data_IF_791253934991
#
_entry.id   IF_791253934991
#
_cell.length_a   1.000
_cell.length_b   1.000
_cell.length_c   1.000
_cell.angle_alpha   90.00
_cell.angle_beta   90.00
_cell.angle_gamma   90.00
#
_symmetry.space_group_name_H-M   'P 1'
#
loop_
_entity.id
_entity.type
_entity.pdbx_description
1 polymer ?
#
# COMPACT_ATOMS: atom_id res chain seq x y z
N UNK A 1 4.39 -18.31 -11.91
CA UNK A 1 3.50 -18.44 -10.68
C UNK A 1 3.56 -17.80 -9.76
N UNK A 2 3.20 -16.01 -9.61
CA UNK A 2 3.17 -15.24 -8.77
C UNK A 2 1.99 -16.02 -8.00
N UNK A 3 1.89 -15.39 -6.45
CA UNK A 3 1.07 -16.10 -5.55
C UNK A 3 1.60 -14.95 -4.06
N UNK A 4 0.36 -13.78 -4.27
CA UNK A 4 -0.09 -12.90 -3.01
C UNK A 4 -0.75 -14.53 -2.11
N UNK A 5 0.08 -15.40 -1.81
CA UNK A 5 -0.59 -16.29 -1.40
C UNK A 5 -0.71 -15.73 0.59
N UNK A 6 -1.59 -14.79 0.93
CA UNK A 6 -1.66 -14.06 2.46
C UNK A 6 -1.75 -15.35 2.83
N UNK A 7 -0.60 -16.17 3.23
CA UNK A 7 -1.04 -16.96 4.31
C UNK A 7 -0.34 -16.50 6.09
N UNK A 8 -2.06 -16.59 6.04
CA UNK A 8 -2.41 -15.88 7.45
C UNK A 8 -2.21 -16.44 8.30
N UNK A 9 -1.30 -16.14 9.19
CA UNK A 9 -0.39 -16.81 10.23
C UNK A 9 -0.35 -15.74 11.51
N UNK A 10 -1.21 -16.42 12.51
CA UNK A 10 -1.61 -15.30 13.58
C UNK A 10 -0.33 -15.59 14.73
N UNK A 11 0.77 -15.19 14.69
CA UNK A 11 1.58 -15.06 15.43
C UNK A 11 1.08 -14.28 16.57
N UNK A 12 0.70 -15.50 17.61
CA UNK A 12 0.30 -14.99 18.87
C UNK A 12 1.67 -15.11 20.13
N UNK A 13 2.43 -13.89 20.21
CA UNK A 13 3.67 -13.80 20.83
C UNK A 13 3.31 -13.05 22.32
N UNK A 14 2.91 -12.96 23.13
CA UNK A 14 2.48 -12.25 24.09
C UNK A 14 3.86 -11.21 24.83
N UNK A 15 3.58 -10.24 24.47
CA UNK A 15 4.27 -9.09 25.79
C UNK A 15 3.60 -7.71 25.23
N UNK A 16 3.19 -7.12 26.63
CA UNK A 16 2.51 -5.94 26.27
C UNK A 16 3.36 -4.57 25.78
N UNK A 17 2.46 -4.15 24.54
CA UNK A 17 2.15 -3.01 24.01
C UNK A 17 0.81 -3.73 23.30
N UNK A 18 0.34 -2.08 22.54
CA UNK A 18 -1.04 -2.52 21.89
C UNK A 18 -0.69 -2.41 20.51
N UNK A 19 -0.17 -3.86 20.06
CA UNK A 19 0.16 -3.73 18.76
C UNK A 19 -1.11 -4.38 18.36
N UNK A 20 -1.00 -3.70 16.61
CA UNK A 20 -2.06 -3.89 15.88
C UNK A 20 -1.72 -5.52 15.35
N UNK A 21 -3.22 -6.51 15.35
CA UNK A 21 -2.50 -7.81 14.79
C UNK A 21 -1.98 -7.67 12.93
N UNK A 22 -1.01 -8.03 12.97
CA UNK A 22 -0.62 -8.07 11.87
C UNK A 22 -0.15 -9.31 11.07
N UNK A 23 -0.23 -9.53 9.89
CA UNK A 23 -0.21 -10.78 8.80
C UNK A 23 1.39 -10.81 8.11
N UNK A 24 1.97 -11.89 7.66
CA UNK A 24 2.98 -11.82 7.24
C UNK A 24 2.69 -11.69 5.30
N UNK A 25 2.86 -10.68 4.54
CA UNK A 25 3.45 -10.86 3.52
C UNK A 25 4.63 -11.27 2.49
N UNK A 26 4.71 -11.96 1.72
CA UNK A 26 5.86 -11.87 0.64
C UNK A 26 6.15 -10.96 -0.59
N UNK A 27 6.84 -10.29 -0.29
CA UNK A 27 7.26 -9.76 -1.58
C UNK A 27 8.30 -10.12 -2.77
N UNK A 28 8.68 -9.30 -3.77
CA UNK A 28 9.21 -10.32 -5.17
C UNK A 28 10.52 -10.78 -4.37
N UNK A 29 11.58 -10.15 -3.35
CA UNK A 29 12.98 -10.33 -3.47
C UNK A 29 12.61 -10.85 -2.22
N UNK A 30 11.92 -11.78 -1.73
CA UNK A 30 12.03 -13.06 -0.84
C UNK A 30 11.84 -12.27 0.79
N UNK A 31 11.67 -10.92 0.74
CA UNK A 31 11.58 -9.94 1.86
C UNK A 31 9.99 -10.33 2.19
N UNK A 32 9.92 -10.43 3.41
CA UNK A 32 8.38 -10.27 4.07
C UNK A 32 8.16 -9.73 5.48
N UNK A 33 7.15 -8.47 4.58
CA UNK A 33 6.47 -7.28 5.39
C UNK A 33 5.49 -7.82 6.26
N UNK A 34 5.77 -7.55 7.23
CA UNK A 34 4.46 -7.41 8.53
C UNK A 34 3.46 -6.36 8.17
N UNK A 35 2.01 -6.68 7.91
CA UNK A 35 1.18 -5.86 7.29
C UNK A 35 0.39 -5.67 8.31
N UNK A 36 -0.47 -4.74 8.85
CA UNK A 36 -1.73 -4.83 9.81
C UNK A 36 -2.84 -5.68 8.97
N UNK A 37 -3.23 -6.56 9.58
CA UNK A 37 -4.85 -7.61 9.47
C UNK A 37 -5.69 -6.65 8.77
N UNK A 38 -5.55 -5.52 9.25
CA UNK A 38 -7.01 -4.39 8.70
C UNK A 38 -6.51 -3.92 6.84
N UNK A 39 -5.42 -3.76 6.92
CA UNK A 39 -4.67 -3.38 5.91
C UNK A 39 -5.05 -4.41 4.79
N UNK A 40 -4.55 -5.90 4.90
CA UNK A 40 -4.90 -6.77 4.13
C UNK A 40 -6.24 -6.64 4.05
N UNK A 41 -7.11 -6.65 5.02
CA UNK A 41 -8.65 -6.83 4.52
C UNK A 41 -8.91 -5.47 3.84
N UNK A 42 -8.50 -4.68 3.88
CA UNK A 42 -8.97 -3.30 2.63
C UNK A 42 -8.26 -4.12 1.31
N UNK A 43 -7.67 -4.38 1.45
CA UNK A 43 -6.98 -5.15 -0.45
C UNK A 43 -7.73 -5.81 -0.97
N UNK A 44 -8.77 -6.80 0.09
CA UNK A 44 -9.95 -7.21 -0.20
C UNK A 44 -11.00 -6.72 -1.11
N UNK A 45 -11.11 -5.45 -0.90
CA UNK A 45 -12.05 -5.08 -1.50
C UNK A 45 -11.71 -4.34 -2.78
N UNK A 46 -10.25 -4.05 -2.71
CA UNK A 46 -9.52 -3.37 -4.23
C UNK A 46 -9.91 -4.36 -5.25
N UNK A 47 -10.00 -3.52 -6.51
CA UNK A 47 -9.66 -4.15 -7.67
C UNK A 47 -8.11 -5.11 -8.30
N UNK A 48 -8.11 -6.20 -8.21
CA UNK A 48 -7.51 -7.19 -8.63
C UNK A 48 -7.32 -6.92 -10.17
N UNK A 49 -5.17 -6.68 -10.58
CA UNK A 49 -5.11 -6.54 -11.53
C UNK A 49 -4.17 -7.50 -12.36
N UNK A 50 -4.09 -8.58 -11.91
CA UNK A 50 -3.79 -9.78 -11.80
C UNK A 50 -4.35 -10.42 -13.68
N UNK A 51 -5.73 -10.32 -14.16
CA UNK A 51 -5.58 -10.75 -15.43
C UNK A 51 -4.88 -9.72 -16.24
N UNK A 52 -3.71 -8.66 -15.77
CA UNK A 52 -3.23 -7.79 -16.93
C UNK A 52 -1.72 -7.78 -16.47
N UNK A 53 -1.02 -8.52 -15.69
CA UNK A 53 -0.07 -9.11 -15.45
C UNK A 53 1.09 -8.24 -14.42
N UNK A 54 -0.39 -7.93 -13.39
CA UNK A 54 0.46 -7.44 -11.88
C UNK A 54 -0.44 -8.32 -10.72
N UNK A 55 0.53 -8.05 -9.95
CA UNK A 55 -0.20 -9.19 -8.51
C UNK A 55 -0.65 -8.20 -7.74
N UNK A 56 -0.81 -7.08 -7.95
CA UNK A 56 -1.10 -6.03 -7.06
C UNK A 56 -2.46 -5.67 -7.09
N UNK A 57 -3.27 -5.20 -5.38
CA UNK A 57 -4.48 -4.73 -5.53
C UNK A 57 -4.76 -3.55 -5.78
N UNK A 58 -4.98 -3.07 -6.62
CA UNK A 58 -5.60 -1.49 -6.31
C UNK A 58 -6.84 -0.95 -5.96
N UNK A 59 -6.65 0.10 -5.02
CA UNK A 59 -7.26 0.51 -4.28
C UNK A 59 -8.17 1.71 -4.82
N UNK A 60 -9.75 2.01 -4.38
CA UNK A 60 -10.40 3.38 -4.86
C UNK A 60 -9.54 4.54 -4.40
N UNK A 61 -10.15 5.65 -4.08
CA UNK A 61 -9.09 7.01 -3.60
C UNK A 61 -9.70 6.63 -2.22
N UNK A 62 -10.67 6.82 -1.93
CA UNK A 62 -10.72 6.95 -0.22
C UNK A 62 -10.77 5.45 0.29
N UNK A 63 -10.23 4.19 0.24
CA UNK A 63 -9.83 3.39 0.38
C UNK A 63 -8.29 3.38 0.55
N UNK A 64 -7.57 3.78 -0.24
CA UNK A 64 -6.17 4.05 -0.19
C UNK A 64 -6.05 5.18 0.92
N UNK A 65 -6.63 6.52 0.99
CA UNK A 65 -6.71 7.13 1.86
C UNK A 65 -6.49 6.39 3.53
N UNK A 66 -7.30 5.57 3.28
CA UNK A 66 -7.49 4.56 4.89
C UNK A 66 -6.42 3.62 4.87
N UNK A 67 -5.99 3.34 4.19
CA UNK A 67 -5.21 2.21 4.09
C UNK A 67 -3.81 3.53 4.38
N UNK A 68 -3.62 4.41 3.38
CA UNK A 68 -2.43 5.28 4.64
C UNK A 68 -2.46 5.54 6.09
N UNK A 69 -3.82 5.69 6.74
CA UNK A 69 -3.86 5.70 7.86
C UNK A 69 -3.59 4.62 9.11
N UNK A 70 -4.18 3.25 8.36
CA UNK A 70 -3.57 1.98 8.93
C UNK A 70 -2.58 1.41 8.57
N UNK A 71 -1.55 1.83 7.89
CA UNK A 71 -0.37 1.36 7.64
C UNK A 71 0.80 2.89 9.04
N UNK A 72 0.19 3.85 8.80
CA UNK A 72 0.70 4.46 9.86
C UNK A 72 0.41 4.65 11.12
N UNK A 73 -0.88 4.08 11.49
CA UNK A 73 -1.40 3.23 12.78
C UNK A 73 -0.27 2.28 13.27
N UNK A 74 0.19 1.54 12.38
CA UNK A 74 0.89 0.21 12.71
C UNK A 74 2.72 0.37 12.42
N UNK A 75 3.06 2.13 12.30
CA UNK A 75 4.36 2.20 11.92
C UNK A 75 4.90 1.64 10.46
N UNK A 76 3.78 1.69 9.64
CA UNK A 76 4.64 0.99 8.75
C UNK A 76 5.16 2.12 7.46
N UNK A 77 6.24 2.41 6.51
CA UNK A 77 6.43 2.91 6.13
C UNK A 77 5.90 2.92 4.65
N UNK A 78 5.55 3.83 3.90
CA UNK A 78 5.04 3.65 2.43
C UNK A 78 6.31 4.36 1.39
N UNK A 79 6.91 3.20 0.65
CA UNK A 79 8.00 3.94 -0.59
C UNK A 79 7.67 4.79 -1.73
N UNK A 80 6.19 4.44 -1.56
CA UNK A 80 5.70 5.10 -2.29
C UNK A 80 4.12 4.55 -3.33
N UNK A 81 3.83 4.60 -4.73
CA UNK A 81 2.81 3.56 -5.11
C UNK A 81 2.48 4.23 -6.78
N UNK A 82 1.44 3.57 -7.03
CA UNK A 82 1.48 3.84 -8.74
C UNK A 82 -0.22 3.84 -8.76
N UNK A 83 -0.50 4.71 -9.81
CA UNK A 83 -1.80 5.13 -10.14
C UNK A 83 -2.22 4.59 -11.37
N UNK A 84 -3.45 3.67 -11.57
CA UNK A 84 -4.01 3.37 -12.53
C UNK A 84 -4.86 3.82 -13.20
N UNK A 85 -4.89 4.17 -14.33
CA UNK A 85 -6.54 4.35 -15.06
C UNK A 85 -6.82 3.30 -15.54
N UNK A 86 -8.28 3.12 -15.97
CA UNK A 86 -8.87 1.68 -16.35
C UNK A 86 -9.81 2.55 -17.74
N UNK A 87 -9.72 2.76 -19.03
CA UNK A 87 -11.04 3.43 -19.57
C UNK A 87 -11.01 2.38 -20.82
N UNK A 88 -12.29 1.58 -21.14
CA UNK A 88 -12.79 1.05 -22.28
C UNK A 88 -11.89 -0.42 -22.31
N UNK A 89 -11.23 -1.08 -21.22
CA UNK A 89 -10.32 -1.96 -21.27
C UNK A 89 -8.92 -1.93 -21.32
N UNK A 90 -8.47 -0.62 -21.69
CA UNK A 90 -7.34 -0.10 -21.58
C UNK A 90 -7.02 -0.01 -20.57
N UNK A 91 -5.44 -0.32 -19.53
CA UNK A 91 -4.93 0.06 -18.56
C UNK A 91 -3.92 0.42 -18.28
N UNK A 92 -3.39 2.11 -18.30
CA UNK A 92 -2.44 2.77 -17.90
C UNK A 92 -2.39 3.16 -16.58
N UNK A 93 -0.87 3.18 -16.83
CA UNK A 93 -0.12 4.08 -15.72
C UNK A 93 -0.39 5.60 -15.70
N UNK A 94 -1.16 6.13 -15.06
CA UNK A 94 -0.93 7.25 -15.07
C UNK A 94 -0.43 8.25 -13.96
N UNK A 95 -0.13 7.79 -12.90
CA UNK A 95 1.00 8.09 -11.93
C UNK A 95 2.02 7.47 -11.33
N UNK A 96 2.89 7.92 -10.89
CA UNK A 96 3.93 7.47 -9.96
C UNK A 96 4.21 8.20 -9.00
N UNK A 97 4.40 7.67 -7.15
CA UNK A 97 4.50 8.40 -6.86
C UNK A 97 6.44 7.65 -5.84
N UNK A 98 6.91 8.32 -5.52
CA UNK A 98 8.26 7.74 -4.44
C UNK A 98 8.57 8.83 -3.47
N UNK A 99 8.97 7.96 -2.15
CA UNK A 99 9.00 8.61 -1.00
C UNK A 99 10.75 7.87 -0.54
N UNK A 100 11.47 8.91 -1.28
CA UNK A 100 13.10 8.62 -0.91
C UNK A 100 13.55 9.25 0.14
N UNK A 101 14.25 8.75 1.06
CA UNK A 101 15.15 9.08 2.39
C UNK A 101 15.80 10.13 1.92
N UNK A 102 16.13 11.26 2.58
CA UNK A 102 16.71 12.55 2.33
C UNK A 102 18.53 12.44 3.22
N UNK A 103 18.93 12.92 2.64
CA UNK A 103 20.23 12.93 3.91
C UNK A 103 19.98 13.58 4.82
N UNK A 104 20.52 12.75 5.04
CA UNK A 104 20.61 13.11 7.17
C UNK A 104 19.12 12.86 7.56
N UNK A 105 18.20 12.72 6.71
CA UNK A 105 16.94 12.39 7.59
C UNK A 105 17.03 10.92 8.54
N UNK A 106 16.40 10.82 9.47
CA UNK A 106 16.16 9.61 10.31
C UNK A 106 15.31 8.85 9.40
N UNK A 107 15.23 7.61 9.69
CA UNK A 107 13.89 6.53 9.53
C UNK A 107 12.76 7.12 10.21
N UNK A 108 12.83 7.32 11.23
CA UNK A 108 11.74 7.61 11.51
C UNK A 108 10.80 9.26 11.43
N UNK A 109 11.92 9.87 10.57
CA UNK A 109 11.32 11.06 9.97
C UNK A 109 10.98 10.50 8.39
N UNK A 110 12.00 10.07 7.74
CA UNK A 110 11.44 9.50 6.68
C UNK A 110 9.91 8.31 6.61
N UNK A 111 9.78 7.83 7.36
CA UNK A 111 8.60 7.00 7.70
C UNK A 111 7.41 7.95 8.25
N UNK A 112 7.43 9.02 8.63
CA UNK A 112 6.82 9.84 9.30
C UNK A 112 6.19 10.74 8.20
N UNK A 113 7.04 11.20 7.12
CA UNK A 113 7.13 12.04 5.73
C UNK A 113 6.42 11.24 4.91
N UNK A 114 6.79 9.92 5.22
CA UNK A 114 6.21 9.13 4.12
C UNK A 114 4.28 8.77 3.74
N UNK A 115 4.04 8.48 4.94
CA UNK A 115 2.72 9.14 5.39
C UNK A 115 1.79 10.48 4.59
N UNK A 116 2.39 11.51 5.11
CA UNK A 116 2.25 12.91 4.73
C UNK A 116 2.24 13.01 3.27
N UNK A 117 2.96 12.45 2.49
CA UNK A 117 3.15 12.70 1.22
C UNK A 117 2.32 11.83 0.47
N UNK A 118 2.36 10.14 0.48
CA UNK A 118 1.25 9.45 0.01
C UNK A 118 -0.16 10.01 0.17
N UNK A 119 -0.54 10.60 1.40
CA UNK A 119 -1.75 10.82 1.60
C UNK A 119 -2.37 12.06 1.15
N UNK A 120 -1.20 13.29 1.06
CA UNK A 120 -1.13 14.46 0.00
C UNK A 120 -1.35 13.90 -1.48
N UNK A 121 -0.68 12.62 -1.92
CA UNK A 121 -0.51 13.08 -3.35
C UNK A 121 -1.98 12.15 -3.59
N UNK A 122 -2.49 11.06 -2.69
CA UNK A 122 -3.76 10.70 -3.21
C UNK A 122 -4.72 11.88 -3.20
N UNK A 123 -4.73 12.30 -2.51
CA UNK A 123 -5.82 13.14 -2.04
C UNK A 123 -5.94 14.26 -3.45
N UNK A 124 -5.03 14.76 -3.17
CA UNK A 124 -4.64 16.09 -4.73
C UNK A 124 -4.64 14.99 -6.22
N UNK A 125 -4.74 13.64 -6.43
CA UNK A 125 -5.03 12.89 -7.60
C UNK A 125 -6.20 13.38 -8.25
N UNK A 126 -6.11 13.72 -9.06
CA UNK A 126 -8.10 14.13 -9.40
C UNK A 126 -8.76 12.91 -9.60
N UNK A 127 -9.83 13.15 -9.34
CA UNK A 127 -11.32 12.35 -9.67
C UNK A 127 -11.11 11.99 -10.75
N UNK A 128 -12.09 10.47 -11.16
CA UNK A 128 -12.08 9.91 -12.35
C UNK A 128 -13.33 10.52 -13.08
N UNK A 129 -12.99 10.56 -13.91
CA UNK A 129 -14.46 11.57 -15.43
C UNK A 129 -15.05 10.05 -15.29
N UNK A 130 -16.37 10.46 -15.65
CA UNK A 130 -17.34 9.39 -15.79
C UNK A 130 -16.89 8.42 -16.33
N UNK A 131 -16.26 8.27 -17.69
CA UNK A 131 -16.21 6.38 -18.28
C UNK A 131 -14.81 6.32 -17.78
N UNK A 132 -14.13 6.43 -16.36
CA UNK A 132 -12.47 6.23 -16.31
C UNK A 132 -12.64 5.82 -14.37
N UNK A 133 -12.07 4.40 -14.36
CA UNK A 133 -11.49 4.56 -13.00
C UNK A 133 -10.12 5.14 -12.61
N UNK A 134 -10.02 5.21 -11.28
CA UNK A 134 -9.08 5.60 -10.71
C UNK A 134 -8.36 3.95 -9.84
N UNK A 135 -7.32 3.88 -9.69
CA UNK A 135 -6.60 2.70 -8.66
C UNK A 135 -5.53 3.32 -8.11
N UNK A 136 -5.33 3.33 -7.16
CA UNK A 136 -4.19 3.09 -6.19
C UNK A 136 -3.62 2.29 -5.70
N UNK A 137 -1.87 1.85 -5.91
CA UNK A 137 -1.62 0.88 -5.06
C UNK A 137 0.05 1.51 -4.61
N UNK A 138 -0.54 1.20 -3.40
CA UNK A 138 0.61 1.59 -2.05
C UNK A 138 1.78 0.57 -2.10
N UNK A 139 3.36 1.06 -1.53
CA UNK A 139 3.84 0.09 -1.56
C UNK A 139 4.38 0.29 -0.24
N UNK A 140 4.26 -0.36 0.76
CA UNK A 140 4.75 -0.86 2.09
C UNK A 140 6.00 -1.30 2.58
N UNK A 141 7.06 -0.77 3.50
CA UNK A 141 8.16 -0.68 3.32
C UNK A 141 8.43 -1.08 4.95
N UNK A 142 9.08 -2.23 5.79
CA UNK A 142 9.60 -2.47 7.42
C UNK A 142 10.36 -1.24 7.28
N UNK A 143 10.96 -0.21 6.39
CA UNK A 143 12.32 0.51 6.99
C UNK A 143 13.25 -0.06 7.37
N UNK A 144 14.21 -0.63 7.07
CA UNK A 144 15.39 -1.66 6.93
C UNK A 144 16.14 -0.28 6.40
#
# INVERSE_FOLDING_TARGET
MLVVACLVTVSSCRRLTKALPTTRAKQREGRTVELPIEYVRLLETGQSLEERGLSEMGLLKEDALAAVEILKAAGVRILGGDVWTIKDSNYEVTGVWYTDQRPGETDDECTARSWDESSRYIAAYPDPKEEEGVWFVLVPSDGE
#
